data_IF_901874913811
#
_entry.id   IF_901874913811
#
_cell.length_a   1.000
_cell.length_b   1.000
_cell.length_c   1.000
_cell.angle_alpha   90.00
_cell.angle_beta   90.00
_cell.angle_gamma   90.00
#
_symmetry.space_group_name_H-M   'P 1'
#
loop_
_entity.id
_entity.type
_entity.pdbx_description
1 polymer ?
#
# COMPACT_ATOMS: atom_id res chain seq x y z
N UNK A 1 21.80 32.28 -7.64
CA UNK A 1 20.46 31.87 -7.31
C UNK A 1 20.06 30.64 -8.79
N UNK A 2 20.75 30.23 -9.65
CA UNK A 2 20.37 29.19 -10.63
C UNK A 2 20.41 28.09 -10.38
N UNK A 3 22.12 27.77 -10.00
CA UNK A 3 22.52 26.60 -9.96
C UNK A 3 21.81 25.53 -8.50
N UNK A 4 21.44 25.94 -7.30
CA UNK A 4 20.39 25.58 -6.65
C UNK A 4 19.11 24.45 -7.17
N UNK A 5 18.17 25.84 -8.28
CA UNK A 5 16.84 25.13 -8.10
C UNK A 5 17.36 23.87 -9.91
N UNK A 6 18.40 24.00 -10.30
CA UNK A 6 18.76 23.32 -11.57
C UNK A 6 18.88 21.34 -11.39
N UNK A 7 19.80 21.91 -10.24
CA UNK A 7 20.19 20.40 -9.53
C UNK A 7 19.30 19.91 -8.63
N UNK A 8 18.15 20.70 -7.87
CA UNK A 8 17.04 19.82 -7.41
C UNK A 8 16.13 19.57 -8.63
N UNK A 9 15.73 20.23 -9.31
CA UNK A 9 14.84 19.59 -10.50
C UNK A 9 15.38 18.18 -11.42
N UNK A 10 17.20 18.13 -11.38
CA UNK A 10 17.43 16.93 -11.72
C UNK A 10 17.74 15.83 -10.82
N UNK A 11 17.52 15.96 -9.66
CA UNK A 11 17.62 15.14 -8.82
C UNK A 11 16.00 14.57 -9.00
N UNK A 12 15.03 15.04 -9.01
CA UNK A 12 13.51 14.52 -9.19
C UNK A 12 13.32 13.87 -10.31
N UNK A 13 13.56 14.25 -11.34
CA UNK A 13 14.02 13.53 -12.45
C UNK A 13 14.01 12.50 -12.79
N UNK A 14 15.45 12.32 -12.24
CA UNK A 14 16.05 10.89 -12.44
C UNK A 14 15.35 9.88 -11.39
N UNK A 15 14.90 10.64 -9.97
CA UNK A 15 14.16 9.73 -8.85
C UNK A 15 13.24 9.19 -9.62
N UNK A 16 12.21 9.72 -10.37
CA UNK A 16 10.93 10.14 -11.01
C UNK A 16 11.37 8.49 -11.78
N UNK A 17 12.71 8.81 -12.61
CA UNK A 17 12.48 8.05 -13.77
C UNK A 17 13.14 6.66 -13.03
N UNK A 18 13.88 6.26 -12.03
CA UNK A 18 13.74 5.55 -11.63
C UNK A 18 13.09 4.88 -10.94
N UNK A 19 11.88 4.94 -10.46
CA UNK A 19 10.60 4.86 -10.17
C UNK A 19 9.81 4.19 -10.98
N UNK A 20 9.73 5.13 -12.28
CA UNK A 20 9.08 4.32 -13.57
C UNK A 20 9.50 3.11 -13.77
N UNK A 21 10.99 2.84 -13.85
CA UNK A 21 11.67 1.83 -14.15
C UNK A 21 11.31 0.96 -13.54
N UNK A 22 11.51 1.30 -11.66
CA UNK A 22 11.21 -0.33 -11.21
C UNK A 22 9.50 -0.67 -11.17
N UNK A 23 8.75 0.01 -11.69
CA UNK A 23 7.33 -0.22 -11.70
C UNK A 23 7.19 -0.73 -12.57
N UNK A 24 7.82 -0.70 -14.09
CA UNK A 24 7.53 -1.46 -15.67
C UNK A 24 7.94 -2.55 -15.53
N UNK A 25 9.48 -3.17 -14.72
CA UNK A 25 9.93 -4.00 -14.75
C UNK A 25 9.16 -5.22 -13.28
N UNK A 26 8.44 -4.62 -11.92
CA UNK A 26 8.03 -5.41 -11.20
C UNK A 26 6.52 -5.30 -11.58
N UNK A 27 5.90 -4.97 -12.10
CA UNK A 27 4.36 -5.21 -11.91
C UNK A 27 4.33 -5.94 -12.84
N UNK A 28 4.82 -6.27 -14.20
CA UNK A 28 4.58 -7.76 -14.76
C UNK A 28 4.59 -8.99 -14.03
N UNK A 29 5.53 -9.36 -13.49
CA UNK A 29 5.89 -10.39 -12.74
C UNK A 29 5.47 -10.24 -11.50
N UNK A 30 5.19 -9.46 -10.65
CA UNK A 30 4.37 -9.33 -9.40
C UNK A 30 3.12 -9.81 -9.64
N UNK A 31 2.14 -9.35 -11.10
CA UNK A 31 0.79 -9.69 -11.24
C UNK A 31 0.67 -11.03 -11.42
N UNK A 32 1.78 -11.59 -12.51
CA UNK A 32 1.98 -13.63 -12.71
C UNK A 32 1.51 -14.21 -11.03
N UNK A 33 2.86 -13.56 -10.41
CA UNK A 33 2.79 -13.99 -9.05
C UNK A 33 1.42 -14.20 -8.41
N UNK A 34 1.12 -13.09 -8.36
CA UNK A 34 -0.50 -12.63 -7.57
C UNK A 34 -1.35 -13.70 -8.20
N UNK A 35 -1.44 -13.67 -9.35
CA UNK A 35 -2.46 -14.43 -10.04
C UNK A 35 -2.23 -15.93 -9.56
N UNK A 36 -1.45 -16.72 -9.86
CA UNK A 36 -0.62 -18.13 -9.47
C UNK A 36 -0.56 -17.89 -7.59
N UNK A 37 -1.01 -16.63 -6.67
CA UNK A 37 -0.61 -17.11 -5.64
C UNK A 37 -1.79 -17.96 -4.92
N UNK A 38 -2.20 -18.47 -3.80
CA UNK A 38 -3.13 -18.73 -3.36
C UNK A 38 -3.81 -18.25 -2.34
N UNK A 39 -4.85 -17.54 -2.05
CA UNK A 39 -5.90 -16.59 -1.22
C UNK A 39 -5.39 -16.39 0.07
N UNK A 40 -5.31 -15.51 0.85
CA UNK A 40 -4.77 -15.24 2.13
C UNK A 40 -3.46 -14.43 2.63
N UNK A 41 -3.23 -15.29 3.53
CA UNK A 41 -1.82 -15.15 3.69
C UNK A 41 -0.42 -15.04 2.72
N UNK A 42 -0.28 -16.13 2.31
CA UNK A 42 0.48 -16.67 0.83
C UNK A 42 0.64 -15.31 -0.19
N UNK A 43 -0.65 -14.48 -0.47
CA UNK A 43 -0.74 -13.66 -1.24
C UNK A 43 -0.24 -12.26 -0.19
N UNK A 44 -0.76 -12.37 0.92
CA UNK A 44 -0.09 -11.05 1.64
C UNK A 44 1.42 -11.24 1.77
N UNK A 45 2.06 -11.92 2.30
CA UNK A 45 3.44 -12.61 2.30
C UNK A 45 4.13 -11.81 0.69
N UNK A 46 3.70 -12.43 -0.28
CA UNK A 46 4.15 -12.24 -1.73
C UNK A 46 3.73 -10.48 -1.84
N UNK A 47 3.00 -9.56 -1.85
CA UNK A 47 2.65 -8.48 -2.06
C UNK A 47 3.59 -7.66 -1.09
N UNK A 48 3.41 -8.48 0.37
CA UNK A 48 4.57 -7.33 1.51
C UNK A 48 6.00 -7.23 1.08
N UNK A 49 6.62 -8.40 0.07
CA UNK A 49 8.13 -8.47 -0.86
C UNK A 49 8.03 -7.47 -1.60
N UNK A 50 7.54 -7.89 -2.26
CA UNK A 50 7.41 -6.58 -3.77
C UNK A 50 6.99 -5.62 -3.32
N UNK A 51 6.48 -5.18 -2.33
CA UNK A 51 6.35 -3.85 -1.70
C UNK A 51 8.32 -3.27 -1.28
N UNK A 52 8.39 -3.91 -0.13
CA UNK A 52 9.86 -4.03 0.21
C UNK A 52 11.24 -3.79 -0.75
N UNK A 53 10.78 -4.77 -2.15
CA UNK A 53 11.63 -4.26 -3.45
C UNK A 53 11.69 -3.30 -3.70
N UNK A 54 9.93 -2.54 -4.27
CA UNK A 54 9.44 -1.71 -4.76
C UNK A 54 10.36 -0.18 -4.19
N UNK A 55 10.55 -0.16 -2.57
CA UNK A 55 11.35 0.98 -1.91
C UNK A 55 12.58 0.58 -2.36
N UNK A 56 13.33 -0.67 -1.87
CA UNK A 56 14.61 -0.54 -2.25
C UNK A 56 14.91 -0.31 -2.92
N UNK A 57 14.73 -0.92 -4.38
CA UNK A 57 15.54 -0.45 -5.72
C UNK A 57 14.69 0.89 -6.43
N UNK A 58 13.76 1.31 -5.51
CA UNK A 58 13.67 2.97 -5.91
C UNK A 58 14.45 4.17 -5.21
N UNK A 59 15.25 3.31 -4.49
CA UNK A 59 16.18 4.24 -3.20
C UNK A 59 15.35 4.62 -2.40
N UNK A 60 13.81 4.75 -1.78
CA UNK A 60 13.08 5.33 -0.89
C UNK A 60 13.58 4.89 0.08
N UNK A 61 14.26 5.33 1.42
CA UNK A 61 14.51 4.96 2.52
C UNK A 61 13.47 5.18 3.53
N UNK A 62 13.18 4.40 4.36
CA UNK A 62 11.89 4.25 4.94
C UNK A 62 12.35 4.68 6.62
N UNK A 63 12.08 5.09 7.60
CA UNK A 63 12.37 5.15 8.73
C UNK A 63 11.19 4.83 9.58
N UNK A 64 10.96 4.03 10.35
CA UNK A 64 9.62 3.69 11.25
C UNK A 64 9.66 3.86 12.49
N UNK A 65 9.52 4.83 13.40
CA UNK A 65 9.82 5.02 14.76
C UNK A 65 8.34 4.87 15.45
N UNK A 66 8.78 4.32 16.83
CA UNK A 66 7.43 3.77 17.59
C UNK A 66 7.27 2.07 16.87
N UNK A 67 7.57 1.82 16.25
CA UNK A 67 7.42 0.06 16.22
C UNK A 67 7.06 -1.25 16.57
N UNK A 68 7.77 -0.64 18.04
CA UNK A 68 7.86 -1.27 19.46
C UNK A 68 6.40 -1.52 19.64
N UNK A 69 5.60 -0.66 19.76
CA UNK A 69 4.55 -0.26 20.51
C UNK A 69 3.55 -1.31 19.49
N UNK A 70 4.07 -1.50 17.95
CA UNK A 70 2.84 -2.14 17.35
C UNK A 70 3.33 -3.57 17.98
N UNK A 71 4.43 -3.77 18.52
CA UNK A 71 5.06 -5.70 18.52
C UNK A 71 4.46 -6.08 19.98
N UNK A 72 3.58 -5.14 21.00
CA UNK A 72 3.52 -5.29 21.88
C UNK A 72 2.18 -5.47 22.26
N UNK A 73 0.89 -4.67 21.24
CA UNK A 73 0.12 -5.64 20.90
C UNK A 73 -0.84 -6.00 20.37
N UNK A 74 -1.50 -7.22 20.97
CA UNK A 74 -1.86 -8.44 20.29
C UNK A 74 -2.84 -7.90 19.10
N UNK A 75 -3.83 -6.79 19.06
CA UNK A 75 -4.87 -6.45 18.64
C UNK A 75 -4.53 -4.53 18.41
N UNK A 76 -4.50 -4.02 17.36
CA UNK A 76 -4.07 -2.68 17.07
C UNK A 76 -5.20 -2.28 16.01
N UNK A 77 -5.64 -1.13 15.86
CA UNK A 77 -6.55 -0.12 14.98
C UNK A 77 -5.33 1.10 14.85
N UNK A 78 -4.91 0.79 13.17
CA UNK A 78 -3.70 1.95 12.74
C UNK A 78 -4.77 2.52 11.92
N UNK A 79 -4.63 3.86 12.34
CA UNK A 79 -5.39 5.23 11.59
C UNK A 79 -3.91 5.92 11.19
N UNK A 80 -4.37 6.57 10.46
CA UNK A 80 -3.12 7.08 9.38
C UNK A 80 -3.77 7.90 8.25
N UNK A 81 -2.84 9.21 8.05
CA UNK A 81 -3.39 10.50 7.11
C UNK A 81 -3.13 9.33 5.33
N UNK A 82 -3.66 9.63 4.79
CA UNK A 82 -3.85 8.82 3.50
C UNK A 82 -3.78 10.19 2.15
N UNK A 83 -2.90 10.70 1.72
CA UNK A 83 -2.71 11.44 0.68
C UNK A 83 -2.11 11.37 -0.84
N UNK A 84 -1.46 9.74 -0.52
CA UNK A 84 -1.05 8.79 -1.96
C UNK A 84 -1.40 7.36 -1.64
N UNK A 85 -1.52 6.93 -3.19
CA UNK A 85 -1.57 5.29 -3.26
C UNK A 85 0.14 5.11 -3.23
N UNK A 86 0.91 5.49 -3.16
CA UNK A 86 2.08 4.95 -2.47
C UNK A 86 2.30 4.97 -0.86
N UNK A 87 1.13 5.34 -0.13
CA UNK A 87 0.78 5.35 1.42
C UNK A 87 0.86 3.61 1.43
N UNK A 88 -0.13 3.02 1.22
CA UNK A 88 -0.12 1.74 1.27
C UNK A 88 1.14 1.00 0.86
N UNK A 89 1.70 1.06 -0.23
CA UNK A 89 3.12 0.69 -0.29
C UNK A 89 4.02 0.67 0.61
N UNK A 90 4.71 2.10 1.21
CA UNK A 90 5.00 2.26 2.55
C UNK A 90 4.62 1.72 3.45
N UNK A 91 3.30 1.72 3.97
CA UNK A 91 2.81 1.07 5.25
C UNK A 91 3.12 -0.26 5.37
N UNK A 92 2.63 -1.13 4.09
CA UNK A 92 2.98 -2.86 3.63
C UNK A 92 4.10 -3.21 3.83
N UNK A 93 5.26 -2.33 3.84
CA UNK A 93 6.30 -2.48 3.46
C UNK A 93 7.24 -2.73 4.58
N UNK A 94 7.09 -1.73 5.53
CA UNK A 94 7.62 -1.35 6.44
C UNK A 94 7.09 -1.43 7.83
N UNK A 95 5.62 -1.41 7.58
CA UNK A 95 5.24 -2.20 9.38
C UNK A 95 5.93 -3.49 10.46
N UNK A 96 6.02 -3.86 10.92
CA UNK A 96 6.57 -5.04 11.34
C UNK A 96 5.67 -6.32 11.54
N UNK A 97 4.50 -5.45 12.13
CA UNK A 97 3.37 -6.61 12.18
C UNK A 97 2.25 -6.84 10.98
N UNK A 98 1.60 -7.88 10.64
CA UNK A 98 0.32 -8.30 9.64
C UNK A 98 -0.53 -7.55 10.33
N UNK A 99 -1.29 -6.85 9.07
CA UNK A 99 -2.31 -5.96 9.38
C UNK A 99 -3.42 -6.22 8.09
N UNK A 100 -4.25 -5.58 8.19
CA UNK A 100 -5.07 -5.56 7.26
C UNK A 100 -6.11 -4.00 6.53
N UNK A 101 -5.71 -3.89 5.28
CA UNK A 101 -6.46 -2.28 5.10
C UNK A 101 -7.72 -2.76 5.05
N UNK A 102 -8.29 -1.47 5.76
CA UNK A 102 -9.81 -0.98 5.67
C UNK A 102 -9.94 -0.23 3.85
N UNK A 103 -10.45 -0.80 2.95
CA UNK A 103 -10.58 -0.49 1.77
C UNK A 103 -11.74 -0.82 1.36
N UNK A 104 -12.12 1.20 0.05
CA UNK A 104 -13.13 1.07 -0.55
C UNK A 104 -13.42 -0.02 -1.52
N UNK A 105 -14.40 -0.33 -1.63
CA UNK A 105 -14.67 -1.79 -2.52
C UNK A 105 -14.56 -1.73 -3.75
N UNK A 106 -14.49 -0.42 -3.89
CA UNK A 106 -13.72 0.18 -5.49
C UNK A 106 -12.48 -0.02 -5.86
N UNK A 107 -11.77 -0.30 -4.84
CA UNK A 107 -10.00 -0.76 -5.15
C UNK A 107 -10.41 -2.29 -5.54
N UNK A 108 -10.89 -3.03 -5.25
CA UNK A 108 -11.31 -3.87 -5.70
C UNK A 108 -11.64 -4.75 -6.96
N UNK A 109 -12.39 -3.54 -7.38
CA UNK A 109 -13.03 -3.42 -9.18
C UNK A 109 -11.70 -2.82 -9.97
N UNK A 110 -10.58 -2.22 -9.20
CA UNK A 110 -9.81 -2.32 -10.28
C UNK A 110 -8.52 -2.63 -10.87
N UNK A 111 -8.45 -2.70 -11.98
CA UNK A 111 -7.22 -3.62 -12.95
C UNK A 111 -5.92 -4.29 -12.00
N UNK A 112 -5.89 -3.37 -11.72
CA UNK A 112 -4.08 -3.60 -11.45
C UNK A 112 -3.90 -3.59 -9.79
N UNK A 113 -4.81 -3.43 -9.13
CA UNK A 113 -4.95 -3.87 -7.53
C UNK A 113 -5.76 -4.28 -6.94
N UNK A 114 -6.97 -4.94 -7.95
CA UNK A 114 -8.32 -5.48 -6.97
C UNK A 114 -7.69 -6.95 -6.89
N UNK A 115 -7.34 -7.42 -7.67
CA UNK A 115 -7.14 -8.72 -7.57
C UNK A 115 -5.92 -9.01 -6.19
N UNK A 116 -4.97 -7.87 -5.91
CA UNK A 116 -4.26 -8.22 -4.74
C UNK A 116 -4.96 -7.67 -3.89
N UNK A 117 -5.99 -6.85 -3.56
CA UNK A 117 -6.39 -6.54 -2.77
C UNK A 117 -7.32 -7.48 -2.17
N UNK A 118 -8.16 -8.26 -3.09
CA UNK A 118 -9.19 -9.38 -2.92
C UNK A 118 -8.39 -10.72 -2.32
N UNK A 119 -7.65 -10.98 -2.90
CA UNK A 119 -6.60 -12.24 -2.92
C UNK A 119 -5.36 -11.86 -1.19
N UNK A 120 -5.14 -11.12 -1.12
CA UNK A 120 -4.53 -10.76 0.01
C UNK A 120 -5.60 -11.15 1.70
N UNK A 121 -7.19 -10.58 1.25
CA UNK A 121 -8.06 -10.64 1.90
C UNK A 121 -8.41 -9.42 3.13
N UNK A 122 -7.62 -8.17 2.53
CA UNK A 122 -8.14 -6.64 2.96
C UNK A 122 -9.56 -6.81 3.33
N UNK A 123 -9.80 -5.96 4.00
CA UNK A 123 -11.61 -5.73 4.63
C UNK A 123 -12.05 -4.85 3.49
N UNK A 124 -13.06 -5.37 2.53
CA UNK A 124 -13.60 -4.07 1.71
C UNK A 124 -14.68 -3.57 2.46
N UNK A 125 -14.98 -2.14 2.40
CA UNK A 125 -15.74 -1.54 2.54
C UNK A 125 -16.82 -0.77 2.27
N UNK A 126 -18.38 -0.76 1.77
CA UNK A 126 -19.31 0.43 0.67
C UNK A 126 -19.22 1.74 1.84
N UNK A 127 -18.39 2.78 1.10
CA UNK A 127 -18.98 3.88 2.02
C UNK A 127 -19.76 4.59 1.25
N UNK A 128 -20.59 3.93 0.76
CA UNK A 128 -22.27 4.29 0.46
C UNK A 128 -23.59 3.85 1.28
N UNK A 129 -22.93 2.52 1.91
CA UNK A 129 -24.13 2.09 2.93
C UNK A 129 -23.65 2.73 4.31
N UNK A 130 -22.22 3.53 5.02
CA UNK A 130 -21.77 3.85 5.51
C UNK A 130 -22.66 5.61 5.93
N UNK A 131 -22.93 6.14 4.36
CA UNK A 131 -23.69 7.36 4.97
C UNK A 131 -25.06 7.38 4.89
N UNK A 132 -25.79 6.19 4.80
CA UNK A 132 -27.03 5.49 5.78
C UNK A 132 -26.47 5.18 7.18
N UNK A 133 -26.48 6.31 7.87
CA UNK A 133 -26.77 6.39 9.53
C UNK A 133 -28.13 4.97 9.43
N UNK A 134 -28.05 4.35 10.73
CA UNK A 134 -29.43 3.48 10.97
C UNK A 134 -30.41 4.03 10.63
N UNK A 135 -31.55 3.40 10.66
CA UNK A 135 -32.42 4.39 9.94
C UNK A 135 -32.92 4.60 12.07
N UNK A 136 -33.20 5.70 11.94
CA UNK A 136 -33.95 7.04 13.37
C UNK A 136 -35.06 5.89 12.58
N UNK A 137 -35.52 4.71 13.51
CA UNK A 137 -36.91 4.46 13.96
C UNK A 137 -37.44 4.77 15.59
N UNK A 138 -38.25 5.72 15.62
CA UNK A 138 -38.64 5.78 16.77
C UNK A 138 -39.43 4.81 16.84
N UNK A 139 -40.05 4.77 18.07
CA UNK A 139 -41.38 3.49 18.26
C UNK A 139 -42.83 4.41 17.65
#
# INVERSE_FOLDING_TARGET
>A
MGHTEQESDRGSVIFSARVLVVLVLLLPPFWVCVALSTPGEPTDRLVRRWAQRALRWSGCHVTVIGAEHLRSEPCALLIANHSSAIDSVVLMASLPTRFRFVANHLAATRPFIGLAVRKAGHLLVDRGLSRRGPPVGGP
#
